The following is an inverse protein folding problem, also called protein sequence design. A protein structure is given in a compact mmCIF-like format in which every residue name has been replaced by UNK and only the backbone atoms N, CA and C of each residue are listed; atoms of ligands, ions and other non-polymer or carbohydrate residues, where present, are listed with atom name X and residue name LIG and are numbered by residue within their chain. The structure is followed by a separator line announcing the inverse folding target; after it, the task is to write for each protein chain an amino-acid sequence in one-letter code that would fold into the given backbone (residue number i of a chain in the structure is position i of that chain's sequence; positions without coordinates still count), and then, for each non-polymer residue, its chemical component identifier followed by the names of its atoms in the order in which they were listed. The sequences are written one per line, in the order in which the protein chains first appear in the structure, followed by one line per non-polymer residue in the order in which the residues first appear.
data_IF_827544361930
#
_entry.id   IF_827544361930
#
_cell.length_a   1.000
_cell.length_b   1.000
_cell.length_c   1.000
_cell.angle_alpha   90.00
_cell.angle_beta   90.00
_cell.angle_gamma   90.00
#
_symmetry.space_group_name_H-M   'P 1'
#
loop_
_entity.id
_entity.type
_entity.pdbx_description
1 polymer ?
#
# COMPACT_ATOMS: atom_id res chain seq x y z
N UNK A 1 -6.13 -12.79 -19.76
CA UNK A 1 -4.94 -12.62 -18.46
C UNK A 1 -4.03 -13.83 -18.62
N UNK A 2 -2.58 -13.35 -18.46
CA UNK A 2 -1.15 -14.32 -18.91
C UNK A 2 -1.31 -14.85 -17.40
N UNK A 3 -1.28 -16.16 -17.05
CA UNK A 3 -0.53 -16.70 -16.19
C UNK A 3 1.04 -16.21 -15.74
N UNK A 4 1.27 -15.92 -14.72
CA UNK A 4 2.42 -15.58 -14.49
C UNK A 4 2.96 -16.01 -12.94
N UNK A 5 4.35 -15.70 -12.12
CA UNK A 5 4.45 -15.49 -10.81
C UNK A 5 3.89 -14.35 -10.58
N UNK A 6 4.16 -13.11 -11.20
CA UNK A 6 3.24 -11.48 -11.26
C UNK A 6 1.78 -11.74 -10.40
N UNK A 7 0.87 -13.03 -10.74
CA UNK A 7 -0.14 -12.93 -10.35
C UNK A 7 -0.18 -13.32 -8.97
N UNK A 8 0.83 -14.08 -8.61
CA UNK A 8 0.58 -14.38 -7.24
C UNK A 8 1.23 -13.35 -6.54
N UNK A 9 2.18 -12.55 -6.89
CA UNK A 9 2.54 -11.11 -6.42
C UNK A 9 1.36 -10.12 -6.31
N UNK A 10 0.46 -10.32 -7.22
CA UNK A 10 -0.86 -9.29 -7.23
C UNK A 10 -1.71 -9.68 -6.12
N UNK A 11 -2.04 -11.00 -5.89
CA UNK A 11 -2.99 -11.78 -4.84
C UNK A 11 -2.12 -11.72 -3.65
N UNK A 12 -1.24 -11.44 -3.46
CA UNK A 12 -0.06 -11.33 -2.05
C UNK A 12 -0.48 -10.07 -1.44
N UNK A 13 -0.29 -9.46 -2.53
CA UNK A 13 -0.42 -7.62 -2.07
C UNK A 13 -2.35 -7.35 -2.31
N UNK A 14 -3.09 -7.81 -2.65
CA UNK A 14 -4.78 -8.01 -2.06
C UNK A 14 -4.73 -8.62 -0.91
N UNK A 15 -4.29 -9.52 -0.38
CA UNK A 15 -4.16 -10.26 0.98
C UNK A 15 -3.28 -9.05 2.23
N UNK A 16 -2.36 -8.69 1.81
CA UNK A 16 -2.04 -7.66 2.68
C UNK A 16 -3.06 -6.65 2.50
N UNK A 17 -3.17 -5.67 1.66
CA UNK A 17 -4.56 -4.98 1.81
C UNK A 17 -5.15 -5.72 2.94
N UNK A 18 -6.08 -6.48 2.62
CA UNK A 18 -7.16 -6.76 3.36
C UNK A 18 -6.67 -6.76 5.01
N UNK A 19 -5.63 -7.33 5.24
CA UNK A 19 -5.32 -7.13 6.36
C UNK A 19 -5.13 -6.06 7.06
N UNK A 20 -4.53 -5.01 6.65
CA UNK A 20 -4.59 -3.57 6.93
C UNK A 20 -5.60 -3.02 6.83
N UNK A 21 -6.52 -3.66 6.13
CA UNK A 21 -7.93 -2.79 6.23
C UNK A 21 -8.87 -3.23 7.24
N UNK A 22 -8.84 -4.31 7.18
CA UNK A 22 -9.86 -5.36 7.59
C UNK A 22 -10.93 -5.60 7.17
N UNK A 23 -10.93 -5.39 5.50
CA UNK A 23 -12.05 -5.53 4.59
C UNK A 23 -11.66 -5.80 3.31
N UNK A 24 -12.08 -6.55 2.34
CA UNK A 24 -11.68 -6.47 1.31
C UNK A 24 -11.55 -5.11 0.32
N UNK A 25 -10.42 -4.84 -0.55
CA UNK A 25 -9.90 -3.48 -0.64
C UNK A 25 -10.79 -2.91 -2.29
N UNK A 26 -11.09 -4.22 -2.95
CA UNK A 26 -12.03 -3.58 -4.06
C UNK A 26 -12.20 -2.65 -4.69
N UNK A 27 -13.03 -2.23 -3.53
CA UNK A 27 -12.98 -0.06 -4.06
C UNK A 27 -12.09 0.23 -4.28
N UNK A 28 -11.33 0.18 -3.10
CA UNK A 28 -10.16 0.90 -3.23
C UNK A 28 -9.15 0.86 -4.31
N UNK A 29 -8.67 -0.52 -5.00
CA UNK A 29 -7.88 -0.61 -5.97
C UNK A 29 -8.59 -0.35 -7.28
N UNK A 30 -10.13 -0.58 -7.40
CA UNK A 30 -10.96 0.15 -8.43
C UNK A 30 -10.59 2.17 -8.39
N UNK A 31 -10.38 2.44 -7.57
CA UNK A 31 -10.34 3.85 -7.29
C UNK A 31 -8.95 4.21 -7.31
N UNK A 32 -7.72 3.30 -7.49
CA UNK A 32 -6.44 3.93 -7.44
C UNK A 32 -6.21 3.47 -9.38
N UNK A 33 -6.88 2.71 -9.98
CA UNK A 33 -6.37 2.11 -11.37
C UNK A 33 -7.47 2.94 -12.11
N UNK A 34 -8.63 3.85 -11.57
CA UNK A 34 -9.10 4.67 -11.92
C UNK A 34 -8.57 5.99 -12.48
N UNK A 35 -7.30 6.28 -12.21
CA UNK A 35 -6.69 7.70 -11.96
C UNK A 35 -7.11 9.21 -11.30
N UNK A 36 -8.36 8.38 -10.61
CA UNK A 36 -9.36 9.52 -9.73
C UNK A 36 -8.58 9.80 -8.68
N UNK A 37 -7.31 9.67 -8.86
CA UNK A 37 -6.26 10.11 -7.20
C UNK A 37 -5.13 10.77 -8.59
N UNK A 38 -4.88 11.29 -9.65
CA UNK A 38 -4.25 12.09 -10.55
C UNK A 38 -4.54 13.42 -9.94
N UNK A 39 -3.45 14.60 -9.62
CA UNK A 39 -4.36 15.58 -8.89
C UNK A 39 -4.76 16.62 -9.75
N UNK A 40 -6.10 16.45 -9.89
CA UNK A 40 -7.02 17.92 -10.14
C UNK A 40 -6.74 18.84 -8.67
N UNK A 41 -6.91 19.45 -8.76
CA UNK A 41 -6.44 20.50 -7.84
C UNK A 41 -7.68 20.40 -6.45
N UNK A 42 -8.62 19.93 -6.65
CA UNK A 42 -10.10 19.94 -5.69
C UNK A 42 -10.61 19.14 -5.12
N UNK A 43 -9.89 17.64 -5.28
CA UNK A 43 -10.09 16.48 -5.18
C UNK A 43 -9.53 15.92 -3.41
N UNK A 44 -10.44 15.57 -2.89
CA UNK A 44 -10.05 15.28 -1.36
C UNK A 44 -9.18 14.28 -0.86
N UNK A 45 -7.33 14.30 -0.51
CA UNK A 45 -6.43 13.54 -1.00
C UNK A 45 -6.91 12.33 0.40
N UNK A 46 -7.05 10.76 -0.25
CA UNK A 46 -7.64 9.57 0.91
C UNK A 46 -6.41 9.70 2.04
N UNK A 47 -6.93 10.03 2.91
CA UNK A 47 -5.49 9.93 4.33
C UNK A 47 -5.68 8.11 4.65
N UNK A 48 -4.11 7.71 5.00
CA UNK A 48 -4.28 6.79 4.76
C UNK A 48 -4.77 5.90 6.47
N UNK A 49 -4.45 6.78 7.39
CA UNK A 49 -5.51 6.33 8.40
C UNK A 49 -6.89 6.24 8.16
N UNK A 50 -7.76 6.66 7.26
CA UNK A 50 -8.66 6.48 6.93
C UNK A 50 -9.18 5.33 6.35
N UNK A 51 -8.00 4.79 5.70
CA UNK A 51 -7.65 3.35 4.85
C UNK A 51 -7.96 2.16 5.90
N UNK A 52 -7.11 2.07 6.55
CA UNK A 52 -6.56 1.37 7.80
C UNK A 52 -7.94 0.71 8.72
N UNK A 53 -7.99 -0.74 9.27
CA UNK A 53 -9.11 -1.02 10.38
C UNK A 53 -9.41 -0.44 10.68
N UNK A 54 -10.35 0.66 11.21
CA UNK A 54 -11.05 1.54 12.05
C UNK A 54 -11.24 0.69 13.25
N UNK A 55 -11.51 -0.63 13.87
CA UNK A 55 -11.61 -1.56 15.24
C UNK A 55 -10.23 -1.42 16.07
N UNK A 56 -9.04 -1.26 15.11
CA UNK A 56 -7.58 -0.97 15.84
C UNK A 56 -7.23 0.69 16.18
N UNK A 57 -6.58 0.40 17.10
CA UNK A 57 -6.32 2.01 17.48
C UNK A 57 -5.34 2.55 16.93
N UNK A 58 -5.13 3.75 16.71
CA UNK A 58 -4.11 4.38 15.47
C UNK A 58 -2.78 3.79 15.71
N UNK A 59 -1.72 3.83 14.58
CA UNK A 59 -0.47 3.04 15.22
C UNK A 59 0.00 4.34 15.16
N UNK A 60 1.72 3.82 16.78
CA UNK A 60 2.30 4.98 17.12
C UNK A 60 3.61 4.22 16.85
N UNK A 61 4.78 5.08 16.65
CA UNK A 61 5.72 4.99 16.60
C UNK A 61 6.52 4.27 15.36
N UNK A 62 7.54 3.49 16.03
CA UNK A 62 7.65 2.43 14.80
C UNK A 62 6.75 1.21 14.44
N UNK A 63 5.57 1.35 15.01
CA UNK A 63 4.44 0.68 14.42
C UNK A 63 3.93 1.29 12.99
N UNK A 64 3.52 2.96 13.35
CA UNK A 64 3.36 3.86 12.12
C UNK A 64 3.93 3.52 11.03
N UNK A 65 5.27 3.54 11.33
CA UNK A 65 6.24 3.39 10.13
C UNK A 65 6.08 1.83 9.31
N UNK A 66 6.16 0.97 10.29
CA UNK A 66 5.81 -0.43 9.84
C UNK A 66 4.42 -0.93 8.90
N UNK A 67 3.60 0.00 9.08
CA UNK A 67 2.36 0.03 8.77
C UNK A 67 2.42 1.18 7.17
N UNK A 68 3.23 1.81 6.91
CA UNK A 68 3.12 2.81 6.05
C UNK A 68 4.05 2.21 4.88
N UNK A 69 5.04 1.62 5.75
CA UNK A 69 5.97 0.60 4.60
C UNK A 69 5.18 -0.83 4.40
N UNK A 70 4.64 -1.33 5.19
CA UNK A 70 3.29 -2.44 4.48
C UNK A 70 2.72 -2.30 3.58
N UNK A 71 2.07 -0.91 3.63
CA UNK A 71 0.57 -0.34 2.92
C UNK A 71 1.55 -0.60 1.53
N UNK A 72 3.08 0.43 1.88
CA UNK A 72 3.30 0.63 0.29
C UNK A 72 3.92 -0.27 -0.72
N UNK A 73 4.14 -1.51 0.07
CA UNK A 73 5.00 -2.42 -0.41
C UNK A 73 3.71 -3.60 -1.15
N UNK A 74 2.35 -3.35 -0.60
CA UNK A 74 0.81 -3.75 -0.93
C UNK A 74 0.81 -3.24 -2.13
N UNK A 75 0.77 -2.26 -2.02
CA UNK A 75 0.42 -1.12 -3.51
C UNK A 75 1.15 -1.63 -4.63
N UNK A 76 2.47 -1.57 -4.16
CA UNK A 76 3.67 -2.01 -5.14
C UNK A 76 2.95 -3.12 -6.08
N UNK A 77 3.03 -4.17 -5.35
CA UNK A 77 2.53 -5.48 -5.51
C UNK A 77 0.82 -5.74 -5.94
N UNK A 78 0.39 -5.16 -6.02
CA UNK A 78 -1.06 -4.60 -6.83
C UNK A 78 -1.04 -3.55 -7.69
N UNK A 79 0.01 -3.25 -8.56
CA UNK A 79 -0.20 -2.71 -9.86
C UNK A 79 -0.46 -3.06 -10.73
N UNK A 80 -1.49 -2.23 -11.42
CA UNK A 80 -2.18 -3.26 -12.99
C UNK A 80 -1.67 -3.56 -13.89
N UNK A 81 0.00 -3.10 -14.45
CA UNK A 81 0.62 -3.49 -15.36
C UNK A 81 1.75 -4.40 -14.19
N UNK A 82 1.54 -5.89 -14.89
CA UNK A 82 2.52 -7.04 -14.20
C UNK A 82 3.90 -6.82 -13.61
N UNK A 83 4.70 -6.05 -14.96
CA UNK A 83 5.83 -6.13 -15.14
C UNK A 83 6.35 -4.85 -14.24
N UNK A 84 5.36 -4.08 -13.69
CA UNK A 84 5.97 -2.92 -12.76
C UNK A 84 5.48 -3.23 -11.41
N UNK A 85 4.93 -4.53 -11.12
CA UNK A 85 5.21 -5.44 -10.20
C UNK A 85 6.51 -6.06 -8.98
N UNK A 86 6.95 -5.69 -7.83
CA UNK A 86 8.41 -6.71 -7.58
C UNK A 86 8.12 -7.68 -7.63
N UNK A 87 9.59 -8.21 -7.49
CA UNK A 87 9.59 -9.71 -7.08
C UNK A 87 9.49 -10.24 -6.06
N UNK A 88 8.75 -10.89 -5.95
CA UNK A 88 8.46 -12.16 -4.14
C UNK A 88 9.23 -11.77 -3.37
N UNK A 89 10.63 -12.67 -3.98
CA UNK A 89 12.24 -12.32 -3.18
C UNK A 89 12.51 -11.13 -2.34
N UNK A 90 12.17 -9.91 -3.69
CA UNK A 90 12.32 -8.70 -2.62
C UNK A 90 11.24 -7.63 -1.62
N UNK A 91 9.80 -8.46 -2.26
CA UNK A 91 8.93 -8.10 -1.11
C UNK A 91 9.61 -8.75 0.34
N UNK A 92 9.56 -10.36 0.41
CA UNK A 92 10.17 -10.81 1.29
C UNK A 92 11.10 -10.73 2.17
N UNK A 93 12.04 -10.11 1.27
CA UNK A 93 13.39 -9.75 2.05
C UNK A 93 13.16 -8.36 2.84
N UNK A 94 12.38 -7.29 2.05
CA UNK A 94 11.92 -6.09 2.51
C UNK A 94 10.89 -6.12 3.63
N UNK A 95 9.73 -7.29 3.34
CA UNK A 95 9.51 -7.05 4.77
C UNK A 95 9.82 -7.79 5.89
N UNK A 96 10.77 -8.62 5.67
CA UNK A 96 11.95 -8.93 7.02
C UNK A 96 12.47 -8.29 7.55
N UNK A 97 13.27 -7.28 6.86
CA UNK A 97 14.14 -6.26 7.53
C UNK A 97 13.41 -5.76 8.02
N UNK A 98 14.11 -5.80 9.58
CA UNK A 98 13.65 -4.48 10.31
C UNK A 98 14.94 -3.08 10.31
N UNK A 99 13.94 -2.59 9.33
CA UNK A 99 13.98 -1.40 8.55
C UNK A 99 13.15 0.10 9.59
N UNK A 100 14.17 0.15 10.60
CA UNK A 100 13.84 1.64 11.41
C UNK A 100 13.87 2.65 9.64
N UNK A 101 12.67 2.79 9.63
CA UNK A 101 12.02 4.18 8.36
C UNK A 101 11.18 5.06 9.31
N UNK A 102 11.81 6.44 9.42
CA UNK A 102 11.61 7.47 10.11
C UNK A 102 10.52 7.92 9.16
N UNK A 103 8.96 8.13 9.88
CA UNK A 103 8.40 9.10 8.90
C UNK A 103 8.76 10.43 8.71
N UNK A 104 8.40 10.98 7.69
CA UNK A 104 8.63 12.46 7.26
C UNK A 104 8.03 13.20 7.32
N UNK A 105 6.66 12.79 8.25
CA UNK A 105 5.45 13.45 8.59
C UNK A 105 4.52 12.64 9.51
N UNK A 106 4.06 13.73 9.96
CA UNK A 106 2.95 13.32 11.23
C UNK A 106 1.84 11.94 10.30
N UNK A 107 1.68 10.68 11.04
CA UNK A 107 1.40 9.58 10.45
C UNK A 107 0.03 9.84 10.37
N UNK A 108 -0.71 10.87 11.09
CA UNK A 108 -2.29 11.41 10.35
C UNK A 108 -2.78 12.13 9.11
N UNK A 109 -1.33 12.59 8.31
CA UNK A 109 -1.18 13.37 7.34
C UNK A 109 -0.60 12.50 5.91
N UNK A 110 -0.41 11.35 6.37
CA UNK A 110 -0.07 10.39 5.47
C UNK A 110 -0.90 10.32 4.49
N UNK A 111 -0.84 10.47 2.81
CA UNK A 111 -2.39 10.06 1.88
C UNK A 111 -1.25 9.35 0.89
N UNK A 112 -2.76 8.10 0.69
CA UNK A 112 -2.19 6.92 0.06
C UNK A 112 -1.13 7.58 -1.45
N UNK A 113 -1.36 8.33 -2.11
CA UNK A 113 -0.54 8.91 -3.23
C UNK A 113 0.70 8.99 -2.90
N UNK A 114 1.20 9.65 -1.69
CA UNK A 114 2.43 9.34 -1.46
C UNK A 114 2.99 8.08 -0.96
N UNK A 115 2.47 7.15 -1.22
CA UNK A 115 2.54 5.64 -0.95
C UNK A 115 3.05 4.83 -2.14
N UNK A 116 2.41 5.74 -3.61
CA UNK A 116 3.04 4.72 -4.67
C UNK A 116 4.10 5.06 -5.08
N UNK A 117 5.11 5.69 -4.58
CA UNK A 117 6.36 6.06 -4.75
C UNK A 117 7.56 4.71 -4.91
N UNK A 118 6.76 3.13 -4.67
CA UNK A 118 7.95 2.20 -4.36
C UNK A 118 8.40 1.37 -5.76
N UNK A 119 9.64 1.66 -5.75
CA UNK A 119 10.69 1.01 -6.92
C UNK A 119 11.68 0.24 -6.88
N UNK A 120 11.69 -0.97 -7.38
CA UNK A 120 11.91 -1.88 -6.61
C UNK A 120 12.61 -3.19 -7.66
#
# INVERSE_FOLDING_TARGET
MRVTDKCDVYSFGVVVLEIMMGKHPGELLTTLSSNKYLPSTEEPQVLLKDVLDQRLPPPTGQLAEAVVFTMTIALACTRAAPESRPMMRAVAQELSATTQACLPEPFGMITMTKLTGFQK
#
